data_IF_586183706118
#
_entry.id   IF_586183706118
#
_cell.length_a   1.000
_cell.length_b   1.000
_cell.length_c   1.000
_cell.angle_alpha   90.00
_cell.angle_beta   90.00
_cell.angle_gamma   90.00
#
_symmetry.space_group_name_H-M   'P 1'
#
loop_
_entity.id
_entity.type
_entity.pdbx_description
1 polymer ?
#
# COMPACT_ATOMS: atom_id res chain seq x y z
N UNK A 1 7.70 -10.74 -26.58
CA UNK A 1 7.97 -10.39 -25.31
C UNK A 1 6.79 -10.93 -24.39
N UNK A 2 6.61 -11.64 -23.28
CA UNK A 2 5.59 -12.24 -22.61
C UNK A 2 5.52 -11.38 -21.33
N UNK A 3 4.00 -10.64 -21.73
CA UNK A 3 3.65 -10.04 -19.96
C UNK A 3 3.30 -10.87 -19.04
N UNK A 4 4.19 -10.98 -17.81
CA UNK A 4 4.29 -11.62 -16.84
C UNK A 4 3.26 -10.73 -15.54
N UNK A 5 1.49 -11.37 -15.51
CA UNK A 5 1.30 -10.20 -14.82
C UNK A 5 1.34 -10.47 -13.04
N UNK A 6 1.84 -9.13 -12.50
CA UNK A 6 1.88 -8.99 -11.21
C UNK A 6 0.45 -8.22 -10.18
N UNK A 7 0.27 -8.51 -9.59
CA UNK A 7 -0.21 -7.74 -8.52
C UNK A 7 0.26 -6.59 -8.25
N UNK A 8 -1.00 -5.58 -7.86
CA UNK A 8 -0.22 -4.18 -6.99
C UNK A 8 0.75 -4.69 -6.08
N UNK A 9 0.11 -5.45 -5.15
CA UNK A 9 0.75 -6.05 -3.57
C UNK A 9 2.90 -6.33 -4.17
N UNK A 10 2.76 -7.18 -5.19
CA UNK A 10 3.66 -7.86 -5.66
C UNK A 10 4.79 -6.79 -6.59
N UNK A 11 4.40 -5.99 -7.59
CA UNK A 11 4.70 -4.65 -8.08
C UNK A 11 5.16 -3.67 -7.12
N UNK A 12 4.60 -3.85 -6.04
CA UNK A 12 4.97 -2.62 -4.72
C UNK A 12 6.08 -3.24 -3.91
N UNK A 13 5.94 -4.17 -3.17
CA UNK A 13 7.38 -5.15 -2.45
C UNK A 13 8.75 -5.21 -3.54
N UNK A 14 8.71 -5.75 -5.19
CA UNK A 14 9.92 -5.70 -5.55
C UNK A 14 10.20 -3.69 -5.72
N UNK A 15 9.57 -3.21 -5.74
CA UNK A 15 9.62 -1.47 -5.92
C UNK A 15 10.56 -1.08 -4.15
N UNK A 16 9.82 -1.91 -3.24
CA UNK A 16 10.53 -1.75 -1.89
C UNK A 16 12.01 -2.48 -1.95
N UNK A 17 12.02 -3.71 -2.54
CA UNK A 17 13.28 -3.81 -2.33
C UNK A 17 14.46 -3.07 -3.20
N UNK A 18 14.35 -2.18 -4.12
CA UNK A 18 14.66 -1.99 -5.19
C UNK A 18 15.27 -0.32 -5.26
N UNK A 19 13.97 0.24 -3.90
CA UNK A 19 14.14 1.76 -4.09
C UNK A 19 13.84 1.74 -2.67
N UNK A 20 14.48 0.75 -1.50
CA UNK A 20 13.90 0.98 0.29
C UNK A 20 13.56 2.51 0.30
N UNK A 21 15.26 2.84 0.67
CA UNK A 21 15.40 4.19 0.91
C UNK A 21 15.10 5.63 0.34
N UNK A 22 14.80 5.30 -0.59
CA UNK A 22 14.27 6.37 -1.75
C UNK A 22 12.91 7.60 -1.44
N UNK A 23 12.99 8.35 -1.46
CA UNK A 23 11.70 9.12 -1.30
C UNK A 23 10.29 8.90 -2.40
N UNK A 24 8.96 8.10 -1.48
CA UNK A 24 7.91 8.00 -2.61
C UNK A 24 6.94 8.91 -2.61
N UNK A 25 6.80 9.38 -1.38
CA UNK A 25 5.72 10.57 -0.93
C UNK A 25 6.69 11.84 -0.22
N UNK A 26 6.23 12.87 -0.93
CA UNK A 26 6.64 14.05 -0.87
C UNK A 26 5.81 15.09 0.23
N UNK A 27 5.59 15.45 1.66
CA UNK A 27 4.61 16.38 1.88
C UNK A 27 5.26 17.79 2.55
N UNK A 28 5.21 18.47 1.79
CA UNK A 28 5.93 19.84 2.26
C UNK A 28 7.26 19.56 2.64
N UNK A 29 7.77 19.46 3.57
CA UNK A 29 9.31 19.13 3.93
C UNK A 29 9.49 17.68 4.80
N UNK A 30 8.35 16.98 4.42
CA UNK A 30 8.36 15.58 4.73
C UNK A 30 8.94 14.68 3.70
N UNK A 31 9.27 13.80 3.59
CA UNK A 31 9.92 12.71 2.69
C UNK A 31 9.37 11.09 2.85
N UNK A 32 8.48 10.64 2.61
CA UNK A 32 8.45 8.69 3.37
C UNK A 32 8.83 8.03 1.98
N UNK A 33 9.70 7.44 2.68
CA UNK A 33 10.37 6.41 1.75
C UNK A 33 8.98 5.43 1.64
N UNK A 34 10.50 4.11 0.18
CA UNK A 34 9.27 3.14 0.16
C UNK A 34 9.54 2.20 1.28
N UNK A 35 9.79 2.04 2.22
CA UNK A 35 10.34 1.18 2.88
C UNK A 35 9.22 1.70 4.66
N UNK A 36 9.34 3.18 4.51
CA UNK A 36 8.22 3.73 5.54
C UNK A 36 6.75 3.35 5.38
N UNK A 37 6.49 3.78 3.65
CA UNK A 37 5.12 3.15 3.25
C UNK A 37 4.85 1.91 3.32
N UNK A 38 5.73 1.30 3.08
CA UNK A 38 5.56 -0.49 3.44
C UNK A 38 5.08 -0.65 4.86
N UNK A 39 6.17 -0.25 5.44
CA UNK A 39 6.27 -0.48 6.72
C UNK A 39 4.17 -0.02 7.52
N UNK A 40 4.14 1.21 7.21
CA UNK A 40 2.48 1.84 7.15
C UNK A 40 1.68 1.09 6.48
N UNK A 41 1.68 0.69 5.02
CA UNK A 41 0.81 -0.45 4.82
C UNK A 41 0.62 -1.37 5.11
N UNK A 42 1.65 -2.22 5.89
CA UNK A 42 1.47 -3.43 6.57
C UNK A 42 0.84 -3.44 7.31
N UNK A 43 0.97 -2.05 8.13
CA UNK A 43 0.18 -2.01 9.88
C UNK A 43 -1.62 -1.83 8.98
N UNK A 44 -1.74 -1.66 8.22
CA UNK A 44 -3.29 -1.23 8.12
C UNK A 44 -3.96 -2.76 7.30
N UNK A 45 -3.33 -3.43 6.61
CA UNK A 45 -3.81 -4.83 6.00
C UNK A 45 -3.76 -5.18 7.24
N UNK A 46 -2.95 -5.42 8.46
CA UNK A 46 -2.97 -6.53 9.32
C UNK A 46 -4.32 -5.77 10.12
N UNK A 47 -4.33 -4.41 10.74
CA UNK A 47 -5.74 -4.38 11.31
C UNK A 47 -7.17 -4.30 10.19
N UNK A 48 -7.23 -4.49 9.32
CA UNK A 48 -8.02 -4.98 8.11
C UNK A 48 -8.50 -6.64 8.35
N UNK A 49 -7.12 -6.91 8.73
CA UNK A 49 -7.42 -8.63 8.45
C UNK A 49 -8.30 -8.97 10.10
N UNK A 50 -7.37 -8.26 10.85
CA UNK A 50 -7.75 -7.92 12.22
C UNK A 50 -9.37 -8.16 12.94
N UNK A 51 -9.81 -7.07 11.88
CA UNK A 51 -11.38 -6.81 11.71
C UNK A 51 -12.15 -7.76 11.09
N UNK A 52 -11.59 -8.83 10.97
CA UNK A 52 -12.41 -9.86 9.86
C UNK A 52 -12.41 -9.32 8.19
N UNK A 53 -11.68 -8.65 7.83
CA UNK A 53 -11.64 -8.37 6.12
C UNK A 53 -11.49 -9.68 5.86
N UNK A 54 -11.95 -9.74 4.63
CA UNK A 54 -11.68 -11.20 3.63
C UNK A 54 -10.82 -10.93 2.45
N UNK A 55 -10.31 -11.83 1.53
CA UNK A 55 -10.05 -11.94 -0.08
C UNK A 55 -11.56 -11.34 -0.41
N UNK A 56 -11.31 -9.89 -1.66
CA UNK A 56 -12.33 -9.98 -2.22
C UNK A 56 -13.33 -8.94 -1.61
N UNK A 57 -13.52 -8.63 -0.01
CA UNK A 57 -14.34 -7.63 0.48
C UNK A 57 -13.91 -6.57 -0.16
N UNK A 58 -14.84 -5.25 0.18
CA UNK A 58 -15.28 -3.85 -0.55
C UNK A 58 -14.35 -3.00 0.65
N UNK A 59 -13.75 -2.18 0.92
CA UNK A 59 -13.03 -1.14 1.54
C UNK A 59 -13.26 -0.03 0.82
N UNK A 60 -14.24 0.99 1.76
CA UNK A 60 -14.22 1.90 1.08
C UNK A 60 -13.01 3.33 1.57
N UNK A 61 -12.05 3.28 0.66
CA UNK A 61 -11.38 4.84 1.23
C UNK A 61 -11.13 5.95 0.66
N UNK A 62 -11.53 6.90 2.06
CA UNK A 62 -11.84 8.46 1.80
C UNK A 62 -11.35 9.22 2.23
N UNK A 63 -10.22 10.04 1.75
CA UNK A 63 -9.26 10.88 2.51
C UNK A 63 -8.52 11.93 1.24
N UNK A 64 -8.10 12.76 1.58
CA UNK A 64 -7.09 13.44 0.61
C UNK A 64 -5.89 12.55 0.03
N UNK A 65 -5.42 13.05 -0.98
CA UNK A 65 -4.08 12.43 -1.61
C UNK A 65 -3.03 13.05 -0.30
N UNK A 66 -2.43 12.31 -0.49
CA UNK A 66 -0.75 12.10 0.68
C UNK A 66 -0.80 10.99 1.51
N UNK A 67 0.70 11.38 1.83
CA UNK A 67 1.22 9.49 2.35
C UNK A 67 -0.10 8.72 3.41
N UNK A 68 -0.92 9.35 3.98
CA UNK A 68 -1.85 8.22 4.66
C UNK A 68 -2.73 7.77 3.45
N UNK A 69 -3.09 8.46 2.09
CA UNK A 69 -3.87 7.99 1.18
C UNK A 69 -3.73 6.29 0.54
N UNK A 70 -1.85 6.59 -0.11
CA UNK A 70 -1.20 5.71 -0.91
C UNK A 70 -1.16 4.61 0.38
N UNK A 71 -0.59 4.95 1.66
CA UNK A 71 -0.35 3.89 2.87
C UNK A 71 -1.71 2.89 3.09
N UNK A 72 -3.09 3.87 2.85
CA UNK A 72 -4.76 3.16 2.97
C UNK A 72 -4.50 2.08 2.06
N UNK A 73 -4.62 2.49 0.68
CA UNK A 73 -4.93 2.45 -0.49
C UNK A 73 -4.01 0.62 -0.58
N UNK A 74 -2.90 0.79 -0.68
CA UNK A 74 -1.20 -0.19 0.08
C UNK A 74 -1.60 -1.08 0.69
N UNK A 75 -2.51 -0.98 1.95
CA UNK A 75 -2.74 -1.73 2.97
C UNK A 75 -4.09 -2.33 2.31
N UNK A 76 -5.35 -1.70 1.67
CA UNK A 76 -6.34 -2.69 1.56
C UNK A 76 -6.16 -3.64 0.70
N UNK A 77 -5.07 -3.25 -0.61
CA UNK A 77 -4.75 -4.53 -1.59
C UNK A 77 -3.94 -5.38 -1.20
N UNK A 78 -3.41 -4.84 -0.38
CA UNK A 78 -2.26 -5.94 0.90
C UNK A 78 -3.23 -7.10 1.39
N UNK A 79 -3.87 -6.73 2.14
CA UNK A 79 -5.33 -7.45 2.56
C UNK A 79 -5.91 -7.85 1.66
N UNK A 80 -5.47 -8.73 0.16
CA UNK A 80 -6.51 -8.82 -0.73
C UNK A 80 -7.85 -8.36 -0.77
N UNK A 81 -8.59 -7.19 -0.49
CA UNK A 81 -9.57 -6.52 -0.42
C UNK A 81 -9.21 -5.41 -1.70
N UNK A 82 -10.91 -5.27 -2.15
CA UNK A 82 -11.08 -3.77 -3.34
C UNK A 82 -10.68 -2.25 -2.85
N UNK A 83 -10.42 -1.82 -2.98
CA UNK A 83 -10.63 -0.40 -3.02
C UNK A 83 -11.57 0.19 -3.83
N UNK A 84 -12.44 0.96 -3.02
CA UNK A 84 -13.57 1.34 -3.62
C UNK A 84 -13.67 3.16 -3.19
#
# INVERSE_FOLDING_TARGET
>A
MMFEPRSIPEAFAAAVERYGAAPLVVEGDRALSFVDIDRQSDGVAAALIAAGIRHGDRVALYCPNGAAFVSAYLGIVKAGAVVV
#
